data_IF_989016623428
#
_entry.id   IF_989016623428
#
_cell.length_a   1.000
_cell.length_b   1.000
_cell.length_c   1.000
_cell.angle_alpha   90.00
_cell.angle_beta   90.00
_cell.angle_gamma   90.00
#
_symmetry.space_group_name_H-M   'P 1'
#
loop_
_entity.id
_entity.type
_entity.pdbx_description
1 polymer ?
#
# COMPACT_ATOMS: atom_id res chain seq x y z
N UNK A 1 -7.80 -15.71 -10.29
CA UNK A 1 -6.87 -14.84 -9.32
C UNK A 1 -7.62 -13.29 -9.88
N UNK A 2 -8.03 -12.63 -8.90
CA UNK A 2 -8.65 -11.54 -9.13
C UNK A 2 -7.38 -10.33 -8.46
N UNK A 3 -7.54 -9.02 -9.18
CA UNK A 3 -6.71 -7.95 -8.50
C UNK A 3 -7.50 -7.45 -6.84
N UNK A 4 -6.93 -7.07 -6.28
CA UNK A 4 -7.41 -6.48 -4.89
C UNK A 4 -7.13 -4.92 -4.89
N UNK A 5 -7.94 -4.53 -5.66
CA UNK A 5 -7.85 -2.77 -5.20
C UNK A 5 -7.90 -2.54 -3.37
N UNK A 6 -7.17 -1.61 -2.98
CA UNK A 6 -7.29 -0.50 -1.77
C UNK A 6 -7.48 0.85 -1.91
N UNK A 7 -8.52 2.02 -1.62
CA UNK A 7 -8.73 2.80 -2.01
C UNK A 7 -8.57 3.33 -0.29
N UNK A 8 -7.17 4.29 0.15
CA UNK A 8 -7.34 4.79 1.16
C UNK A 8 -6.99 6.15 1.29
N UNK A 9 -7.82 6.61 2.27
CA UNK A 9 -7.81 8.38 2.51
C UNK A 9 -6.39 8.50 2.84
N UNK A 10 -5.35 9.56 2.33
CA UNK A 10 -4.65 9.84 2.73
C UNK A 10 -4.47 11.88 2.31
N UNK A 11 -5.02 12.27 3.89
CA UNK A 11 -3.94 14.04 3.78
C UNK A 11 -2.84 14.02 2.94
N UNK A 12 -3.05 15.25 2.22
CA UNK A 12 -1.69 15.98 2.21
C UNK A 12 -1.03 15.92 3.39
N UNK A 13 -0.83 16.30 4.45
CA UNK A 13 -0.22 16.34 5.73
C UNK A 13 0.54 14.68 6.14
N UNK A 14 -0.35 14.01 5.80
CA UNK A 14 0.02 12.42 5.76
C UNK A 14 1.08 11.81 4.06
N UNK A 15 0.92 12.12 3.61
CA UNK A 15 2.22 11.84 2.08
C UNK A 15 3.48 11.42 2.65
N UNK A 16 3.78 12.20 3.34
CA UNK A 16 5.45 11.58 3.59
C UNK A 16 5.67 10.38 4.67
N UNK A 17 4.43 10.26 5.61
CA UNK A 17 4.22 9.28 6.47
C UNK A 17 4.15 7.80 5.61
N UNK A 18 2.71 8.39 4.55
CA UNK A 18 2.38 7.72 3.66
C UNK A 18 3.29 6.87 2.74
N UNK A 19 4.52 7.89 2.52
CA UNK A 19 5.63 7.50 1.55
C UNK A 19 6.79 6.75 1.69
N UNK A 20 7.07 7.03 3.19
CA UNK A 20 7.49 6.21 4.04
C UNK A 20 7.35 5.22 4.72
N UNK A 21 5.97 4.59 4.74
CA UNK A 21 5.29 3.77 5.23
C UNK A 21 5.25 2.71 3.75
N UNK A 22 4.91 2.77 2.53
CA UNK A 22 4.76 2.21 1.36
C UNK A 22 6.48 1.65 1.26
N UNK A 23 6.90 2.63 1.40
CA UNK A 23 8.72 2.36 1.18
C UNK A 23 9.48 1.09 2.02
N UNK A 24 8.68 1.19 3.68
CA UNK A 24 9.19 -0.03 3.96
C UNK A 24 8.49 -1.21 4.68
N UNK A 25 6.89 -1.14 3.83
CA UNK A 25 6.49 -2.14 3.45
C UNK A 25 7.09 -3.22 2.58
N UNK A 26 7.26 -2.12 1.28
CA UNK A 26 7.96 -3.08 0.75
C UNK A 26 9.57 -3.36 0.45
N UNK A 27 9.92 -3.02 1.37
CA UNK A 27 11.42 -3.72 1.72
C UNK A 27 11.51 -4.64 2.98
N UNK A 28 10.32 -4.55 3.60
CA UNK A 28 10.38 -5.62 4.39
C UNK A 28 9.80 -7.00 3.80
N UNK A 29 8.94 -6.69 2.50
CA UNK A 29 8.72 -7.77 1.49
C UNK A 29 9.65 -8.16 0.44
N UNK A 30 10.63 -7.34 0.47
CA UNK A 30 11.68 -7.46 -0.39
C UNK A 30 12.52 -8.50 0.04
N UNK A 31 12.73 -8.80 1.57
CA UNK A 31 13.59 -10.00 2.32
C UNK A 31 12.34 -11.08 2.12
N UNK A 32 11.14 -10.80 1.65
CA UNK A 32 10.58 -12.35 1.88
C UNK A 32 10.36 -12.47 0.16
N UNK A 33 10.45 -11.64 -1.00
CA UNK A 33 10.38 -11.40 -1.95
C UNK A 33 11.97 -12.60 -2.27
N UNK A 34 12.64 -12.61 -2.29
CA UNK A 34 13.98 -13.49 -2.43
C UNK A 34 13.33 -14.74 -2.22
N UNK A 35 12.62 -15.28 -1.29
CA UNK A 35 12.05 -16.41 -0.63
C UNK A 35 11.01 -16.67 -2.20
N UNK A 36 10.08 -15.62 -2.50
CA UNK A 36 8.64 -16.08 -3.06
C UNK A 36 8.84 -15.57 -4.93
N UNK A 37 10.32 -14.83 -4.99
CA UNK A 37 9.85 -14.34 -6.57
C UNK A 37 9.66 -15.36 -7.43
N UNK A 38 10.06 -16.81 -7.15
CA UNK A 38 9.72 -17.79 -7.95
C UNK A 38 7.88 -17.72 -7.85
N UNK A 39 6.96 -16.94 -7.85
CA UNK A 39 5.42 -16.55 -7.94
C UNK A 39 4.65 -15.39 -7.92
N UNK A 40 5.28 -14.46 -7.63
CA UNK A 40 4.76 -13.17 -7.91
C UNK A 40 5.33 -12.19 -8.68
N UNK A 41 5.08 -11.70 -9.85
CA UNK A 41 5.80 -10.41 -10.07
C UNK A 41 5.54 -9.83 -8.91
N UNK A 42 5.98 -8.53 -8.91
CA UNK A 42 5.69 -7.61 -7.79
C UNK A 42 4.53 -6.92 -7.69
N UNK A 43 4.04 -6.48 -6.87
CA UNK A 43 2.44 -5.67 -6.36
C UNK A 43 2.60 -4.62 -7.40
N UNK A 44 1.99 -4.36 -8.65
CA UNK A 44 1.61 -3.31 -9.30
C UNK A 44 1.16 -2.15 -7.86
N UNK A 45 1.75 -1.29 -7.59
CA UNK A 45 1.82 -0.49 -6.88
C UNK A 45 1.10 1.24 -7.58
N UNK A 46 -0.43 0.76 -7.93
CA UNK A 46 -0.50 2.23 -8.89
C UNK A 46 -1.18 3.56 -7.79
N UNK A 47 -0.54 4.15 -7.24
CA UNK A 47 -0.41 5.29 -6.75
C UNK A 47 -1.49 6.54 -7.49
N UNK A 48 -2.76 6.44 -7.32
CA UNK A 48 -3.53 7.19 -8.44
C UNK A 48 -4.20 8.40 -7.13
N UNK A 49 -4.04 9.59 -7.46
CA UNK A 49 -5.07 10.63 -6.71
C UNK A 49 -6.40 10.99 -7.82
N UNK A 50 -7.04 10.58 -7.31
CA UNK A 50 -8.55 11.02 -8.19
C UNK A 50 -9.48 12.78 -7.65
N UNK A 51 -9.24 13.81 -8.48
CA UNK A 51 -9.31 14.73 -8.14
C UNK A 51 -11.17 14.97 -7.85
N UNK A 52 -12.03 13.81 -8.89
CA UNK A 52 -13.28 13.54 -8.37
C UNK A 52 -13.49 12.85 -7.15
N UNK A 53 -13.31 12.34 -6.69
CA UNK A 53 -13.14 11.67 -5.27
C UNK A 53 -12.67 12.51 -4.16
N UNK A 54 -11.45 13.38 -4.46
CA UNK A 54 -10.51 14.15 -3.54
C UNK A 54 -9.39 13.78 -3.40
N UNK A 55 -8.56 15.15 -3.23
CA UNK A 55 -7.07 15.38 -3.78
C UNK A 55 -6.49 14.03 -3.02
N UNK A 56 -6.93 13.11 -1.85
CA UNK A 56 -6.44 12.93 -0.82
C UNK A 56 -6.61 11.50 -0.70
N UNK A 57 -6.86 10.53 -1.61
CA UNK A 57 -7.34 9.43 -2.12
C UNK A 57 -5.81 8.90 -2.63
N UNK A 58 -5.27 7.67 -2.44
CA UNK A 58 -4.13 6.46 -2.93
C UNK A 58 -5.26 5.38 -2.81
N UNK A 59 -5.14 5.16 -4.08
CA UNK A 59 -4.96 3.73 -4.74
C UNK A 59 -3.70 2.84 -4.67
N UNK A 60 -3.92 1.50 -4.29
CA UNK A 60 -3.25 0.15 -4.21
C UNK A 60 -3.62 -0.83 -4.91
N UNK A 61 -2.66 -1.58 -5.75
CA UNK A 61 -3.13 -3.03 -6.32
C UNK A 61 -2.34 -4.47 -5.47
N UNK A 62 -3.46 -4.94 -5.49
CA UNK A 62 -2.31 -6.64 -5.03
C UNK A 62 -2.84 -7.73 -5.57
N UNK A 63 -1.63 -8.48 -6.13
CA UNK A 63 -2.77 -9.74 -6.91
C UNK A 63 -3.17 -10.70 -5.11
N UNK A 64 -2.30 -10.78 -4.07
CA UNK A 64 -3.26 -11.43 -2.79
C UNK A 64 -4.09 -10.76 -1.74
N UNK A 65 -4.74 -11.24 -1.81
CA UNK A 65 -5.69 -10.79 -0.47
C UNK A 65 -5.12 -10.88 0.84
N UNK A 66 -3.85 -11.32 1.19
CA UNK A 66 -3.21 -11.70 2.29
C UNK A 66 -2.36 -10.01 2.22
N UNK A 67 -1.62 -9.68 0.97
CA UNK A 67 -0.49 -8.70 1.31
C UNK A 67 -1.89 -7.23 1.11
N UNK A 68 -2.77 -7.22 0.70
CA UNK A 68 -3.84 -6.37 0.54
C UNK A 68 -4.15 -5.84 2.20
N UNK A 69 -4.95 -7.06 2.47
CA UNK A 69 -4.94 -7.12 3.93
C UNK A 69 -3.86 -6.74 5.13
N UNK A 70 -2.50 -7.56 5.00
CA UNK A 70 -1.55 -7.03 5.27
C UNK A 70 -1.37 -5.42 5.47
N UNK A 71 -1.14 -4.87 4.28
CA UNK A 71 -0.87 -3.58 4.11
C UNK A 71 -2.18 -2.57 4.50
N UNK A 72 -3.40 -2.55 4.46
CA UNK A 72 -4.74 -2.23 4.99
C UNK A 72 -4.20 -1.99 6.48
N UNK A 73 -4.19 -2.87 6.89
CA UNK A 73 -3.86 -3.30 8.82
C UNK A 73 -2.85 -2.21 9.03
N UNK A 74 -1.67 -2.40 8.51
CA UNK A 74 -0.32 -2.02 9.26
C UNK A 74 -0.31 -0.37 9.06
N UNK A 75 -1.17 0.01 7.84
CA UNK A 75 -1.42 1.57 7.66
C UNK A 75 -2.04 2.31 8.54
N UNK A 76 -3.40 1.73 9.15
CA UNK A 76 -4.21 2.11 9.95
C UNK A 76 -3.72 1.88 11.35
N UNK A 77 -2.56 1.08 11.21
CA UNK A 77 -1.41 1.07 13.01
C UNK A 77 -0.70 2.45 12.73
N UNK A 78 -0.09 2.60 11.53
CA UNK A 78 0.94 3.81 11.39
C UNK A 78 0.54 5.27 11.40
N UNK A 79 -0.94 5.11 10.85
CA UNK A 79 -1.53 6.48 11.00
C UNK A 79 -2.03 6.84 12.48
N UNK A 80 -2.33 5.52 13.37
CA UNK A 80 -3.00 6.03 14.57
C UNK A 80 -1.89 6.61 15.46
N UNK A 81 -0.20 5.85 15.01
CA UNK A 81 0.86 6.38 16.02
C UNK A 81 1.52 7.82 15.55
N UNK A 82 1.17 7.91 14.35
CA UNK A 82 1.75 9.96 13.84
C UNK A 82 0.48 10.63 13.74
N UNK A 83 -0.22 10.48 14.38
CA UNK A 83 -1.51 11.55 14.18
C UNK A 83 -1.29 12.04 15.85
#
# INVERSE_FOLDING_TARGET
MGDVVLQLPVGTSEDLLFGAYVNRFMESRSNDVERYAAVSDAPYLMIRQDPAVGDDVRILIFQEHQAASAFSSGWAKARASGA
#
